data_IF_885348734116
#
_entry.id   IF_885348734116
#
_cell.length_a   1.000
_cell.length_b   1.000
_cell.length_c   1.000
_cell.angle_alpha   90.00
_cell.angle_beta   90.00
_cell.angle_gamma   90.00
#
_symmetry.space_group_name_H-M   'P 1'
#
loop_
_entity.id
_entity.type
_entity.pdbx_description
1 polymer ?
#
# COMPACT_ATOMS: atom_id res chain seq x y z
N UNK A 1 -20.20 19.87 3.43
CA UNK A 1 -19.60 19.23 4.91
C UNK A 1 -20.34 20.09 5.81
N UNK A 2 -20.92 21.50 5.64
CA UNK A 2 -21.54 22.34 6.53
C UNK A 2 -23.21 21.49 6.73
N UNK A 3 -23.65 21.36 5.05
CA UNK A 3 -24.82 20.84 5.02
C UNK A 3 -24.89 18.89 5.66
N UNK A 4 -23.91 18.41 5.79
CA UNK A 4 -24.06 17.17 6.74
C UNK A 4 -24.03 17.34 7.89
N UNK A 5 -23.02 18.13 8.62
CA UNK A 5 -23.15 18.70 9.94
C UNK A 5 -24.74 19.23 10.40
N UNK A 6 -25.49 19.69 9.47
CA UNK A 6 -26.39 19.90 9.50
C UNK A 6 -27.58 19.44 9.56
N UNK A 7 -27.80 18.19 8.67
CA UNK A 7 -28.06 17.21 8.99
C UNK A 7 -28.42 15.82 9.89
N UNK A 8 -27.06 15.98 10.24
CA UNK A 8 -26.67 14.96 11.54
C UNK A 8 -26.58 15.90 12.66
N UNK A 9 -27.25 16.92 12.94
CA UNK A 9 -27.90 17.97 14.23
C UNK A 9 -29.50 17.95 13.71
N UNK A 10 -30.17 17.88 12.59
CA UNK A 10 -31.33 18.29 12.65
C UNK A 10 -32.01 16.54 12.41
N UNK A 11 -31.51 15.68 12.42
CA UNK A 11 -32.12 14.21 11.86
C UNK A 11 -31.47 13.24 12.96
N UNK A 12 -31.27 12.95 14.39
CA UNK A 12 -30.26 12.46 14.94
C UNK A 12 -30.48 10.67 15.02
N UNK A 13 -31.80 10.12 14.66
CA UNK A 13 -32.01 9.04 13.91
C UNK A 13 -30.99 8.56 12.30
N UNK A 14 -31.09 9.67 12.06
CA UNK A 14 -30.25 9.32 10.49
C UNK A 14 -29.27 9.02 10.30
N UNK A 15 -28.87 7.77 9.83
CA UNK A 15 -27.65 7.38 9.48
C UNK A 15 -27.86 7.98 7.64
N UNK A 16 -25.94 8.15 8.05
CA UNK A 16 -25.26 8.70 7.25
C UNK A 16 -24.09 8.21 6.22
N UNK A 17 -23.94 7.18 5.46
CA UNK A 17 -22.70 6.64 4.76
C UNK A 17 -22.21 7.72 3.69
N UNK A 18 -21.08 8.03 3.10
CA UNK A 18 -20.82 8.83 2.16
C UNK A 18 -19.25 8.30 2.41
N UNK A 19 -19.15 8.21 0.57
CA UNK A 19 -17.58 7.98 -0.05
C UNK A 19 -16.85 9.45 -0.13
N UNK A 20 -15.45 9.31 -0.61
CA UNK A 20 -14.86 9.95 -0.58
C UNK A 20 -13.45 9.66 -0.88
N UNK A 21 -12.80 10.52 -2.04
CA UNK A 21 -11.46 10.08 -2.92
C UNK A 21 -10.68 10.52 -1.61
N UNK A 22 -10.69 11.51 -1.13
CA UNK A 22 -9.56 12.35 0.19
C UNK A 22 -10.08 11.99 1.08
N UNK A 23 -9.24 11.56 1.86
CA UNK A 23 -9.22 11.40 3.10
C UNK A 23 -8.70 12.52 3.88
N UNK A 24 -7.61 13.34 3.34
CA UNK A 24 -7.17 14.13 3.85
C UNK A 24 -8.51 15.84 4.29
N UNK A 25 -8.96 15.85 3.21
CA UNK A 25 -10.52 16.89 3.42
C UNK A 25 -11.13 16.05 4.48
N UNK A 26 -11.49 15.01 4.97
CA UNK A 26 -12.40 14.96 5.99
C UNK A 26 -11.89 14.99 7.66
N UNK A 27 -10.82 14.25 7.62
CA UNK A 27 -9.65 14.03 8.63
C UNK A 27 -9.62 15.59 9.72
N UNK A 28 -9.24 16.37 8.58
CA UNK A 28 -9.09 17.77 8.77
C UNK A 28 -10.28 18.80 9.52
N UNK A 29 -11.85 18.53 8.37
CA UNK A 29 -13.05 19.01 8.70
C UNK A 29 -13.29 19.80 10.00
N UNK A 30 -13.42 20.72 10.51
CA UNK A 30 -14.15 20.60 11.51
C UNK A 30 -15.44 20.69 12.08
N UNK A 31 -16.11 20.61 10.95
CA UNK A 31 -17.58 20.12 11.17
C UNK A 31 -17.69 18.88 11.00
N UNK A 32 -17.22 18.13 10.55
CA UNK A 32 -16.92 16.65 10.69
C UNK A 32 -16.28 16.12 11.67
N UNK A 33 -15.73 17.26 12.46
CA UNK A 33 -14.17 15.91 13.55
C UNK A 33 -15.60 15.79 14.96
N UNK A 34 -15.87 14.59 14.89
CA UNK A 34 -15.77 13.96 16.38
C UNK A 34 -17.36 13.47 16.25
N UNK A 35 -17.88 13.42 14.76
CA UNK A 35 -19.29 12.81 14.49
C UNK A 35 -19.50 11.60 13.30
N UNK A 36 -17.95 11.87 12.74
CA UNK A 36 -17.66 10.98 11.94
C UNK A 36 -16.88 9.44 12.12
N UNK A 37 -17.30 8.53 11.86
CA UNK A 37 -16.47 7.24 12.02
C UNK A 37 -15.87 7.10 10.56
N UNK A 38 -14.57 6.78 10.22
CA UNK A 38 -13.93 6.92 9.31
C UNK A 38 -12.92 5.34 8.76
N UNK A 39 -13.71 4.23 8.29
CA UNK A 39 -13.71 3.90 7.12
C UNK A 39 -12.81 3.39 5.74
N UNK A 40 -11.74 3.31 6.04
CA UNK A 40 -10.61 2.26 4.92
C UNK A 40 -11.21 1.76 4.02
N UNK A 41 -11.57 1.71 2.72
CA UNK A 41 -12.02 0.66 2.04
C UNK A 41 -10.39 0.35 1.45
N UNK A 42 -9.76 -0.49 1.52
CA UNK A 42 -8.47 -1.12 0.54
C UNK A 42 -8.87 -1.55 -0.56
N UNK A 43 -7.58 -2.03 -1.40
CA UNK A 43 -8.07 -2.62 -2.68
C UNK A 43 -7.93 -3.49 -2.40
N UNK A 44 -8.29 -5.00 -2.88
CA UNK A 44 -8.64 -6.38 -3.35
C UNK A 44 -7.44 -6.81 -2.38
N UNK A 45 -7.76 -7.65 -1.10
CA UNK A 45 -6.21 -8.37 -0.52
C UNK A 45 -6.25 -10.05 -2.06
N UNK A 46 -5.26 -10.19 -1.52
CA UNK A 46 -4.93 -11.76 -2.66
C UNK A 46 -6.15 -12.86 -2.49
N UNK A 47 -6.15 -12.97 -1.16
CA UNK A 47 -7.20 -13.76 -0.86
C UNK A 47 -8.71 -13.52 -1.39
N UNK A 48 -9.16 -12.11 -1.52
CA UNK A 48 -10.11 -11.97 -2.13
C UNK A 48 -10.01 -11.90 -3.68
N UNK A 49 -9.21 -11.55 -4.04
CA UNK A 49 -8.91 -11.84 -5.55
C UNK A 49 -8.91 -13.53 -5.91
N UNK A 50 -8.48 -14.15 -4.96
CA UNK A 50 -8.68 -15.59 -5.36
C UNK A 50 -9.74 -15.69 -4.91
N UNK A 51 -11.32 -15.23 -4.37
CA UNK A 51 -12.29 -15.64 -4.08
C UNK A 51 -12.88 -15.36 -5.36
N UNK A 52 -12.99 -14.17 -5.94
CA UNK A 52 -13.40 -13.90 -7.24
C UNK A 52 -13.06 -14.38 -8.57
N UNK A 53 -11.93 -14.66 -8.62
CA UNK A 53 -11.25 -15.77 -9.60
C UNK A 53 -11.44 -17.15 -9.51
N UNK A 54 -11.89 -17.90 -8.26
CA UNK A 54 -12.26 -19.42 -8.10
C UNK A 54 -13.55 -19.50 -7.64
N UNK A 55 -14.14 -18.63 -7.50
CA UNK A 55 -15.70 -18.93 -6.60
C UNK A 55 -15.32 -19.74 -5.38
N UNK A 56 -14.34 -19.28 -4.67
CA UNK A 56 -14.96 -20.39 -3.23
C UNK A 56 -14.27 -18.98 -1.96
N UNK A 57 -14.25 -19.61 -0.98
CA UNK A 57 -14.19 -18.73 -0.04
C UNK A 57 -12.79 -18.94 0.73
N UNK A 58 -11.85 -18.18 1.73
CA UNK A 58 -10.87 -18.11 2.64
C UNK A 58 -10.68 -17.67 3.72
N UNK A 59 -10.77 -18.71 4.80
CA UNK A 59 -10.53 -17.68 5.82
C UNK A 59 -9.45 -16.83 5.85
N UNK A 60 -9.96 -15.55 7.29
CA UNK A 60 -8.76 -14.39 7.24
C UNK A 60 -7.89 -15.20 8.32
N UNK A 61 -6.66 -14.26 8.33
CA UNK A 61 -5.36 -14.82 9.40
C UNK A 61 -4.94 -13.57 9.67
N UNK A 62 -4.79 -13.58 11.38
CA UNK A 62 -3.67 -12.81 11.67
C UNK A 62 -2.51 -12.45 11.28
N UNK A 63 -1.54 -12.04 11.56
CA UNK A 63 -0.26 -11.80 11.08
C UNK A 63 0.40 -12.72 11.99
N UNK A 64 -0.04 -12.82 13.11
CA UNK A 64 0.74 -13.80 14.40
C UNK A 64 0.33 -14.79 14.44
N UNK A 65 -0.69 -15.39 13.53
CA UNK A 65 -1.43 -16.76 13.83
C UNK A 65 -0.79 -17.42 12.51
N UNK A 66 0.07 -16.40 11.23
CA UNK A 66 0.39 -17.02 10.26
C UNK A 66 2.37 -17.19 10.61
N UNK A 67 2.54 -16.15 11.53
CA UNK A 67 3.90 -16.32 11.83
C UNK A 67 4.31 -17.82 12.60
N UNK A 68 3.14 -18.13 13.26
CA UNK A 68 3.40 -19.43 14.28
C UNK A 68 2.87 -20.69 13.70
N UNK A 69 1.74 -20.19 12.76
CA UNK A 69 1.32 -21.92 11.99
C UNK A 69 1.19 -21.64 10.33
N UNK A 70 2.13 -21.33 10.20
CA UNK A 70 2.18 -21.17 8.59
C UNK A 70 1.99 -22.42 7.70
N UNK A 71 2.32 -23.27 8.19
CA UNK A 71 3.08 -24.60 7.35
C UNK A 71 1.74 -25.10 7.43
N UNK A 72 0.88 -25.30 8.66
CA UNK A 72 -0.42 -25.55 8.81
C UNK A 72 -1.76 -25.18 8.11
N UNK A 73 -1.89 -23.66 7.76
CA UNK A 73 -2.81 -22.59 7.06
C UNK A 73 -2.45 -22.92 5.59
N UNK A 74 -1.15 -23.10 5.59
CA UNK A 74 -0.91 -23.13 3.95
C UNK A 74 -1.20 -24.62 3.51
N UNK A 75 -0.98 -25.26 3.99
CA UNK A 75 -1.14 -26.99 3.74
C UNK A 75 -3.10 -27.07 3.67
N UNK A 76 -3.51 -26.51 4.45
CA UNK A 76 -5.20 -26.33 4.56
C UNK A 76 -5.68 -24.97 2.93
N UNK A 77 -4.96 -24.22 2.63
CA UNK A 77 -4.98 -23.16 1.45
C UNK A 77 -4.74 -24.17 0.00
N UNK A 78 -3.25 -25.16 0.32
CA UNK A 78 -3.31 -25.50 -0.86
C UNK A 78 -4.19 -27.08 -1.25
N UNK A 79 -5.27 -27.37 -0.26
CA UNK A 79 -6.00 -28.17 -0.51
C UNK A 79 -7.23 -27.50 -1.31
N UNK A 80 -7.12 -26.48 -1.76
CA UNK A 80 -8.32 -25.62 -2.26
C UNK A 80 -8.00 -24.75 -4.02
N UNK A 81 -6.99 -25.09 -3.48
CA UNK A 81 -6.17 -24.13 -4.44
C UNK A 81 -4.37 -23.56 -4.73
N UNK A 82 -4.29 -23.53 -5.75
CA UNK A 82 -2.74 -23.20 -5.74
C UNK A 82 -2.44 -21.51 -6.36
N UNK A 83 -2.00 -20.95 -5.26
CA UNK A 83 -1.71 -19.62 -4.90
C UNK A 83 -1.17 -19.16 -6.01
N UNK A 84 0.08 -19.64 -6.56
CA UNK A 84 1.21 -19.36 -7.43
C UNK A 84 0.71 -18.86 -8.78
N UNK A 85 -0.37 -20.09 -9.51
CA UNK A 85 -1.14 -19.62 -10.47
C UNK A 85 -2.11 -18.63 -10.58
N UNK A 86 -1.93 -17.76 -9.90
CA UNK A 86 -3.14 -16.35 -10.06
C UNK A 86 -2.29 -15.92 -9.45
N UNK A 87 -0.42 -15.72 -8.73
CA UNK A 87 -0.50 -14.74 -7.84
C UNK A 87 0.09 -13.68 -8.61
N UNK A 88 0.67 -13.74 -9.92
CA UNK A 88 1.48 -12.84 -10.78
C UNK A 88 0.26 -12.38 -11.97
N UNK A 89 -1.12 -12.27 -11.73
CA UNK A 89 -1.99 -12.05 -12.34
C UNK A 89 -2.45 -10.86 -10.93
N UNK A 90 -2.93 -11.26 -10.06
CA UNK A 90 -2.75 -10.28 -9.19
C UNK A 90 -1.20 -9.71 -8.82
N UNK A 91 -0.46 -9.65 -9.10
CA UNK A 91 0.66 -8.72 -8.97
C UNK A 91 0.77 -7.94 -10.15
N UNK A 92 0.21 -7.86 -11.42
CA UNK A 92 -0.51 -7.16 -12.82
C UNK A 92 -1.63 -6.27 -12.20
N UNK A 93 -2.53 -7.15 -12.29
CA UNK A 93 -4.28 -6.02 -12.10
C UNK A 93 -5.20 -6.61 -11.28
N UNK A 94 -4.69 -7.54 -10.30
CA UNK A 94 -5.71 -7.83 -9.19
C UNK A 94 -6.00 -7.18 -7.89
N UNK A 95 -5.10 -5.99 -7.53
CA UNK A 95 -5.50 -4.67 -6.41
C UNK A 95 -6.64 -4.07 -6.85
N UNK A 96 -6.96 -3.54 -7.69
CA UNK A 96 -8.09 -2.85 -8.05
C UNK A 96 -9.63 -3.85 -8.70
N UNK A 97 -10.65 -3.89 -8.07
CA UNK A 97 -11.99 -4.59 -8.99
C UNK A 97 -12.54 -4.39 -10.70
N UNK A 98 -11.76 -3.36 -10.76
CA UNK A 98 -11.77 -2.71 -11.76
C UNK A 98 -11.39 -3.85 -13.64
N UNK A 99 -10.21 -4.63 -12.98
CA UNK A 99 -9.87 -5.96 -14.07
C UNK A 99 -11.16 -6.64 -14.76
N UNK A 100 -12.01 -6.62 -13.73
CA UNK A 100 -13.46 -7.61 -13.66
C UNK A 100 -14.13 -6.75 -15.05
N UNK A 101 -13.98 -5.49 -15.34
CA UNK A 101 -14.69 -4.71 -15.79
C UNK A 101 -14.01 -4.06 -17.42
N UNK A 102 -12.78 -3.97 -17.43
CA UNK A 102 -12.42 -3.17 -18.02
C UNK A 102 -10.79 -3.91 -18.49
N UNK A 103 -10.86 -4.01 -19.95
CA UNK A 103 -10.04 -4.80 -20.95
C UNK A 103 -8.10 -4.42 -20.28
N UNK A 104 -8.31 -2.92 -20.55
CA UNK A 104 -7.41 -1.96 -20.73
C UNK A 104 -7.21 -1.49 -18.73
N UNK A 105 -6.75 -2.20 -18.08
CA UNK A 105 -6.59 -1.85 -16.43
C UNK A 105 -5.58 -0.65 -16.67
N UNK A 106 -4.46 -1.10 -17.41
CA UNK A 106 -3.72 0.20 -17.22
C UNK A 106 -4.02 1.53 -17.71
N UNK A 107 -4.64 1.60 -18.53
CA UNK A 107 -4.76 3.08 -19.14
C UNK A 107 -5.37 3.79 -18.23
N UNK A 108 -6.72 2.92 -17.53
CA UNK A 108 -7.68 3.32 -16.41
C UNK A 108 -6.49 3.30 -15.29
N UNK A 109 -6.09 2.52 -14.90
CA UNK A 109 -5.32 2.78 -13.88
C UNK A 109 -4.53 4.40 -13.94
N UNK A 110 -3.49 5.00 -15.20
CA UNK A 110 -2.74 5.83 -15.59
C UNK A 110 -3.85 7.12 -15.48
N UNK A 111 -5.15 6.60 -16.13
CA UNK A 111 -5.88 8.04 -15.97
C UNK A 111 -6.52 8.45 -14.36
N UNK A 112 -6.48 7.61 -13.93
CA UNK A 112 -7.07 8.00 -12.38
C UNK A 112 -5.60 8.49 -11.57
N UNK A 113 -4.47 7.66 -11.72
CA UNK A 113 -3.17 8.81 -11.28
C UNK A 113 -2.85 9.60 -11.63
N UNK A 114 -3.33 10.25 -13.28
CA UNK A 114 -3.35 11.58 -13.48
C UNK A 114 -4.46 12.33 -13.04
N UNK A 115 -5.95 12.16 -12.48
CA UNK A 115 -6.90 12.82 -12.14
C UNK A 115 -6.45 13.34 -10.60
N UNK A 116 -6.14 12.42 -10.16
CA UNK A 116 -5.53 12.27 -8.32
C UNK A 116 -4.49 13.50 -8.17
N UNK A 117 -3.39 13.29 -9.54
CA UNK A 117 -2.38 14.59 -9.45
C UNK A 117 -2.69 15.74 -9.90
N UNK A 118 -3.80 16.00 -10.44
CA UNK A 118 -3.97 17.20 -11.49
C UNK A 118 -5.25 17.94 -10.52
N UNK A 119 -6.01 16.91 -10.22
CA UNK A 119 -7.13 17.36 -9.51
C UNK A 119 -7.60 17.25 -8.30
N UNK A 120 -7.24 15.96 -7.60
CA UNK A 120 -7.72 15.63 -6.22
C UNK A 120 -6.74 16.17 -5.38
N UNK A 121 -5.49 16.24 -5.56
CA UNK A 121 -4.10 16.74 -4.73
C UNK A 121 -4.11 18.20 -5.01
N UNK A 122 -4.01 18.74 -5.98
CA UNK A 122 -4.11 20.24 -5.88
C UNK A 122 -5.58 20.74 -5.50
N UNK A 123 -6.37 20.51 -5.25
CA UNK A 123 -8.23 20.69 -4.74
C UNK A 123 -8.11 20.64 -3.30
N UNK A 124 -7.39 19.39 -2.70
CA UNK A 124 -7.15 19.26 -1.46
C UNK A 124 -6.50 20.25 -0.51
N UNK A 125 -4.96 20.68 -1.48
CA UNK A 125 -3.65 21.20 -0.82
C UNK A 125 -3.31 22.13 -1.55
N UNK A 126 -4.56 22.78 -2.27
CA UNK A 126 -3.95 24.37 -2.47
C UNK A 126 -2.92 24.33 -3.61
N UNK A 127 -2.43 24.02 -4.38
CA UNK A 127 -1.40 23.56 -4.87
C UNK A 127 -1.35 24.28 -6.23
N UNK A 128 -0.97 25.34 -6.66
CA UNK A 128 -1.23 25.71 -8.03
C UNK A 128 -0.68 25.01 -9.70
N UNK A 129 -1.14 25.12 -10.28
CA UNK A 129 -1.03 24.18 -11.87
C UNK A 129 0.55 24.32 -12.13
N UNK A 130 1.09 25.17 -12.13
CA UNK A 130 2.32 25.02 -12.45
C UNK A 130 3.35 24.04 -11.95
N UNK A 131 2.99 23.51 -10.41
CA UNK A 131 3.53 22.40 -9.80
C UNK A 131 2.80 21.10 -10.10
N UNK A 132 2.35 20.71 -10.69
CA UNK A 132 1.91 19.55 -10.75
C UNK A 132 2.55 18.68 -12.02
N UNK A 133 3.53 19.09 -12.96
CA UNK A 133 4.54 18.50 -13.54
C UNK A 133 5.52 18.44 -12.27
N UNK A 134 6.15 19.05 -11.22
CA UNK A 134 6.69 18.77 -10.27
C UNK A 134 5.80 17.35 -9.48
N UNK A 135 4.93 16.92 -8.95
CA UNK A 135 4.43 16.08 -8.77
C UNK A 135 4.53 14.60 -9.49
N UNK A 136 3.81 14.84 -10.66
CA UNK A 136 4.30 13.59 -11.74
C UNK A 136 6.14 13.08 -11.79
N UNK A 137 6.66 14.31 -11.97
CA UNK A 137 8.13 14.32 -11.90
C UNK A 137 8.47 13.12 -10.38
N UNK A 138 8.30 13.67 -9.56
CA UNK A 138 8.78 12.55 -8.10
C UNK A 138 7.93 11.88 -8.32
N UNK A 139 6.52 11.34 -8.48
CA UNK A 139 6.05 10.22 -8.63
C UNK A 139 6.65 8.92 -9.45
N UNK A 140 7.21 9.39 -10.62
CA UNK A 140 8.21 8.70 -11.51
C UNK A 140 9.80 8.38 -11.15
N UNK A 141 10.18 9.29 -10.06
CA UNK A 141 11.24 9.39 -9.85
C UNK A 141 11.20 7.90 -8.59
N UNK A 142 10.10 8.35 -8.20
CA UNK A 142 10.27 7.37 -6.69
C UNK A 142 9.68 5.92 -7.03
N UNK A 143 8.86 5.85 -8.32
CA UNK A 143 8.58 4.35 -8.91
C UNK A 143 10.13 3.65 -9.33
N UNK A 144 11.05 4.35 -10.19
CA UNK A 144 11.90 3.81 -10.40
C UNK A 144 13.42 3.77 -9.72
N UNK A 145 12.93 4.07 -8.33
CA UNK A 145 14.34 4.37 -7.18
C UNK A 145 14.17 2.91 -6.61
N UNK A 146 15.30 1.87 -7.28
CA UNK A 146 14.99 0.54 -6.83
C UNK A 146 15.61 0.97 -5.34
N UNK A 147 16.29 1.66 -4.84
CA UNK A 147 16.60 1.45 -3.60
C UNK A 147 15.84 1.94 -2.18
N UNK A 148 14.68 2.75 -2.89
CA UNK A 148 13.86 2.87 -1.61
C UNK A 148 14.36 3.78 -0.78
N UNK A 149 15.27 4.16 -0.47
CA UNK A 149 15.80 5.20 0.41
C UNK A 149 15.39 6.63 0.10
N UNK A 150 14.74 7.13 0.87
CA UNK A 150 14.47 9.04 0.94
C UNK A 150 15.99 9.66 0.96
N UNK A 151 16.12 10.54 0.29
CA UNK A 151 16.95 11.55 -0.20
C UNK A 151 16.53 12.83 -0.61
N UNK A 152 16.08 13.43 0.74
CA UNK A 152 14.75 14.59 0.33
C UNK A 152 15.93 15.65 -0.46
N UNK A 153 17.45 15.57 -0.13
CA UNK A 153 18.54 16.70 -0.95
C UNK A 153 18.28 16.54 -1.96
N UNK A 154 18.53 15.23 -2.56
CA UNK A 154 18.74 14.72 -3.85
C UNK A 154 17.42 15.23 -4.55
N UNK A 155 16.06 14.34 -4.00
CA UNK A 155 14.64 14.68 -4.75
C UNK A 155 14.65 16.40 -5.23
N UNK A 156 14.91 16.88 -3.91
CA UNK A 156 14.46 18.74 -3.92
C UNK A 156 15.62 19.10 -5.51
N UNK A 157 16.88 18.62 -5.61
CA UNK A 157 17.65 18.79 -6.69
C UNK A 157 17.27 18.17 -7.85
N UNK A 158 16.38 17.48 -8.10
CA UNK A 158 15.93 16.65 -8.99
C UNK A 158 14.40 17.21 -10.08
N UNK A 159 13.85 17.83 -8.83
CA UNK A 159 12.52 18.04 -9.41
C UNK A 159 12.45 19.76 -9.60
N UNK A 160 14.02 20.34 -8.77
CA UNK A 160 13.93 22.05 -8.78
C UNK A 160 13.01 23.02 -7.63
N UNK A 161 12.50 22.17 -6.48
CA UNK A 161 11.89 22.59 -5.23
C UNK A 161 12.64 22.64 -3.84
N UNK A 162 11.93 23.35 -3.24
CA UNK A 162 12.85 22.99 -1.88
C UNK A 162 12.44 21.53 -0.80
N UNK A 163 13.58 21.78 -0.05
CA UNK A 163 13.17 20.34 0.56
C UNK A 163 11.71 20.17 1.62
N UNK A 164 11.05 21.49 2.14
CA UNK A 164 10.06 21.38 2.43
C UNK A 164 9.00 20.68 1.76
N UNK A 165 9.20 21.75 0.45
CA UNK A 165 8.03 21.10 -0.63
C UNK A 165 8.21 19.77 -1.30
N UNK A 166 9.40 19.29 -0.87
CA UNK A 166 9.47 18.07 -1.21
C UNK A 166 9.20 16.38 -0.10
N UNK A 167 8.38 17.06 1.02
CA UNK A 167 8.28 16.53 1.92
C UNK A 167 6.61 17.17 1.95
N UNK A 168 6.08 17.87 1.83
CA UNK A 168 4.87 18.11 1.25
C UNK A 168 4.01 17.20 0.43
N UNK A 169 4.61 16.95 -0.57
CA UNK A 169 4.32 16.70 -1.67
C UNK A 169 4.30 14.80 -1.73
N UNK A 170 5.48 14.40 -0.90
CA UNK A 170 5.25 12.93 -0.61
C UNK A 170 4.28 12.65 0.51
N UNK A 171 3.67 13.64 1.47
CA UNK A 171 2.37 13.36 2.03
C UNK A 171 1.39 13.70 1.24
N UNK A 172 1.31 14.59 0.54
CA UNK A 172 0.13 14.35 -0.04
C UNK A 172 0.04 13.19 -1.23
N UNK A 173 0.90 12.76 -1.62
CA UNK A 173 0.85 11.37 -2.43
C UNK A 173 0.50 10.08 -1.37
N UNK A 174 1.46 10.20 -0.16
CA UNK A 174 1.13 9.06 1.08
C UNK A 174 -0.47 8.95 1.37
N UNK A 175 -1.46 10.37 1.19
CA UNK A 175 -2.38 10.63 1.42
C UNK A 175 -3.47 10.09 0.69
N UNK A 176 -2.99 10.52 -0.51
CA UNK A 176 -3.78 9.88 -2.08
C UNK A 176 -3.35 8.28 -2.46
N UNK A 177 -2.93 7.99 -1.46
CA UNK A 177 -2.48 6.49 -1.41
C UNK A 177 -1.94 6.27 -2.81
N UNK A 178 -0.90 6.61 -3.25
CA UNK A 178 -0.30 6.64 -4.62
C UNK A 178 1.46 6.04 -3.86
N UNK A 179 1.64 6.68 -2.89
CA UNK A 179 2.87 5.99 -1.96
C UNK A 179 2.42 5.27 -0.64
N UNK A 180 3.53 4.52 -0.39
CA UNK A 180 3.55 3.98 1.17
C UNK A 180 4.90 4.74 1.54
N UNK A 181 4.50 5.52 2.71
CA UNK A 181 6.11 6.10 3.60
C UNK A 181 6.20 5.22 4.85
N UNK A 182 7.95 4.58 4.78
CA UNK A 182 7.85 4.36 6.21
C UNK A 182 8.98 4.90 7.09
N UNK A 183 8.34 5.16 8.25
CA UNK A 183 9.08 5.82 9.06
C UNK A 183 10.17 5.03 10.46
N UNK A 184 11.15 5.20 11.05
CA UNK A 184 11.83 4.86 12.56
C UNK A 184 10.86 4.83 13.35
N UNK A 185 9.91 5.55 13.77
CA UNK A 185 9.18 5.99 15.38
C UNK A 185 7.99 5.29 14.88
N UNK A 186 7.36 4.88 15.92
CA UNK A 186 5.57 4.41 16.59
C UNK A 186 4.43 5.83 16.28
N UNK A 187 4.96 7.03 16.05
CA UNK A 187 4.32 7.84 16.48
C UNK A 187 3.22 8.01 15.45
N UNK A 188 1.99 8.13 15.56
CA UNK A 188 1.15 8.38 14.57
C UNK A 188 1.26 9.95 13.47
N UNK A 189 1.93 10.95 14.45
CA UNK A 189 2.46 12.15 13.83
C UNK A 189 3.57 12.43 13.05
N UNK A 190 3.36 11.70 11.80
CA UNK A 190 4.47 11.83 11.14
C UNK A 190 4.09 13.39 9.99
N UNK A 191 3.57 14.02 10.11
CA UNK A 191 3.74 15.80 9.89
C UNK A 191 4.94 16.21 10.13
N UNK A 192 5.54 16.42 8.52
CA UNK A 192 7.29 17.07 8.57
C UNK A 192 7.71 16.06 9.22
N UNK A 193 7.92 14.69 9.49
CA UNK A 193 9.31 14.23 9.45
C UNK A 193 9.54 13.61 8.26
N UNK A 194 11.15 13.41 8.42
CA UNK A 194 11.63 12.80 6.98
C UNK A 194 11.10 11.08 6.71
N UNK A 195 10.44 10.85 6.13
CA UNK A 195 10.58 9.18 5.60
C UNK A 195 11.59 8.41 5.32
N UNK A 196 12.16 7.27 6.01
CA UNK A 196 13.30 6.47 5.75
C UNK A 196 13.75 5.67 4.33
N UNK A 197 12.37 5.06 4.07
CA UNK A 197 12.19 4.53 2.97
C UNK A 197 10.60 4.89 1.96
N UNK A 198 10.92 4.59 0.72
CA UNK A 198 9.34 5.44 -0.10
C UNK A 198 8.80 3.72 -1.14
N UNK A 199 8.07 3.34 -0.78
CA UNK A 199 7.48 2.75 -2.19
C UNK A 199 6.27 2.91 -3.03
N UNK A 200 5.97 2.75 -4.06
CA UNK A 200 4.54 2.79 -4.57
C UNK A 200 3.58 1.96 -3.68
N UNK A 201 2.63 2.33 -3.46
CA UNK A 201 1.53 1.99 -2.97
C UNK A 201 1.04 0.65 -3.08
N UNK A 202 1.32 0.22 -4.21
CA UNK A 202 0.63 -1.14 -4.50
C UNK A 202 0.87 -1.79 -5.69
N UNK A 203 1.40 -3.09 -6.13
CA UNK A 203 1.93 -3.36 -7.40
C UNK A 203 1.36 -3.26 -8.90
N UNK A 204 0.26 -2.73 -8.71
CA UNK A 204 -0.63 -2.40 -10.19
C UNK A 204 0.09 -0.95 -10.23
N UNK A 205 -0.22 -0.32 -9.31
CA UNK A 205 0.16 0.94 -9.42
C UNK A 205 1.85 1.26 -9.94
N UNK A 206 2.73 0.11 -9.32
CA UNK A 206 4.26 0.38 -9.88
C UNK A 206 4.00 0.17 -10.79
N UNK A 207 3.48 -0.81 -11.65
CA UNK A 207 3.25 -1.97 -12.97
C UNK A 207 2.93 -0.72 -14.04
N UNK A 208 1.51 0.14 -13.58
CA UNK A 208 1.30 1.10 -14.71
C UNK A 208 2.06 2.26 -14.38
N UNK A 209 2.89 2.74 -13.61
CA UNK A 209 3.98 3.75 -13.38
C UNK A 209 4.99 3.29 -14.54
N UNK A 210 5.84 2.53 -13.88
CA UNK A 210 7.30 1.81 -14.90
C UNK A 210 6.83 0.68 -15.55
N UNK A 211 6.54 1.30 -16.69
CA UNK A 211 5.96 0.00 -17.89
C UNK A 211 7.13 -0.33 -18.46
N UNK A 212 8.13 -0.38 -17.89
CA UNK A 212 9.23 -1.17 -18.52
C UNK A 212 10.02 -1.66 -17.36
N UNK A 213 10.14 -2.56 -17.36
CA UNK A 213 11.66 -2.98 -16.42
C UNK A 213 11.35 -2.56 -14.89
N UNK A 214 10.11 -3.04 -14.17
CA UNK A 214 9.99 -2.86 -12.77
C UNK A 214 10.57 -3.99 -11.67
N UNK A 215 11.52 -3.75 -10.99
CA UNK A 215 12.34 -4.44 -10.06
C UNK A 215 11.73 -5.23 -9.20
N UNK A 216 11.58 -6.92 -9.40
CA UNK A 216 11.24 -7.52 -8.64
C UNK A 216 11.20 -7.36 -7.14
N UNK A 217 12.47 -7.15 -6.51
CA UNK A 217 12.67 -6.95 -5.40
C UNK A 217 11.36 -5.76 -4.95
N UNK A 218 11.55 -4.97 -5.25
CA UNK A 218 10.50 -3.55 -4.78
C UNK A 218 8.80 -4.41 -5.20
N UNK A 219 8.58 -4.59 -5.99
CA UNK A 219 7.30 -5.28 -6.20
C UNK A 219 6.95 -5.95 -5.50
N UNK A 220 7.84 -7.17 -5.26
CA UNK A 220 7.45 -7.77 -3.73
C UNK A 220 7.12 -7.31 -2.76
N UNK A 221 8.33 -6.18 -2.02
CA UNK A 221 7.92 -4.98 -0.70
C UNK A 221 6.51 -4.05 -1.09
N UNK A 222 6.22 -3.77 -2.38
CA UNK A 222 4.65 -3.33 -2.51
C UNK A 222 3.96 -4.13 -2.53
N UNK A 223 3.57 -5.51 -2.64
CA UNK A 223 3.05 -6.21 -2.46
C UNK A 223 2.84 -6.79 -0.85
N UNK A 224 4.05 -7.09 -0.59
CA UNK A 224 3.81 -7.01 1.56
C UNK A 224 3.20 -6.10 1.96
N UNK A 225 3.69 -4.55 1.92
CA UNK A 225 2.99 -3.63 2.16
C UNK A 225 1.62 -3.17 1.95
N UNK A 226 1.44 -3.16 0.90
CA UNK A 226 0.12 -3.10 0.32
C UNK A 226 -1.32 -4.35 0.91
N UNK A 227 -0.61 -5.41 1.12
CA UNK A 227 -1.60 -6.50 1.95
C UNK A 227 -1.70 -6.33 3.69
N UNK A 228 -0.52 -5.77 4.00
CA UNK A 228 -0.11 -5.90 5.41
C UNK A 228 -0.74 -4.34 6.26
N UNK A 229 -0.73 -3.28 5.57
CA UNK A 229 -0.68 -1.86 6.23
C UNK A 229 -2.20 -1.77 6.75
N UNK A 230 -3.16 -2.45 5.95
CA UNK A 230 -4.69 -2.24 6.39
C UNK A 230 -4.78 -2.83 7.71
N UNK A 231 -4.02 -3.67 8.09
CA UNK A 231 -4.15 -4.29 9.39
C UNK A 231 -3.26 -4.44 10.04
N UNK A 232 -2.03 -4.03 9.97
CA UNK A 232 -0.80 -4.28 10.88
C UNK A 232 -0.40 -2.60 10.61
N UNK A 233 0.74 -2.15 11.77
CA UNK A 233 1.27 -1.45 11.77
C UNK A 233 2.92 -1.65 11.23
N UNK A 234 3.17 -0.71 10.36
CA UNK A 234 4.16 -1.18 10.07
C UNK A 234 5.44 0.04 9.81
N UNK A 235 6.59 0.18 9.88
CA UNK A 235 7.83 0.58 10.35
C UNK A 235 8.86 0.55 9.65
N UNK A 236 10.08 1.54 9.74
CA UNK A 236 11.22 1.04 9.00
C UNK A 236 11.97 0.35 10.37
N UNK A 237 13.60 -0.63 9.58
CA UNK A 237 13.94 -1.01 11.08
C UNK A 237 15.52 -1.09 9.96
N UNK A 238 16.80 -1.07 10.71
CA UNK A 238 18.08 -1.10 9.64
C UNK A 238 18.49 -2.68 9.79
N UNK A 239 17.67 -3.82 10.53
CA UNK A 239 18.07 -4.71 10.61
C UNK A 239 17.25 -5.82 9.64
N UNK A 240 16.54 -5.04 9.01
CA UNK A 240 15.42 -6.05 8.48
C UNK A 240 14.70 -4.79 6.93
N UNK A 241 13.56 -5.77 6.28
CA UNK A 241 12.91 -4.83 5.08
C UNK A 241 12.35 -3.96 6.18
N UNK A 242 11.34 -4.23 6.77
CA UNK A 242 10.40 -4.10 7.75
C UNK A 242 10.26 -4.64 9.37
N UNK A 243 9.52 -3.85 9.69
CA UNK A 243 9.14 -4.14 11.45
C UNK A 243 7.87 -3.72 11.78
N UNK A 244 6.99 -5.36 11.75
CA UNK A 244 5.50 -5.17 11.62
C UNK A 244 4.85 -5.23 13.11
N UNK A 245 4.50 -4.25 13.88
CA UNK A 245 3.79 -4.41 15.05
C UNK A 245 4.45 -4.07 16.03
N UNK A 246 5.55 -3.61 15.70
CA UNK A 246 7.12 -3.43 16.58
C UNK A 246 7.50 -4.54 17.28
N UNK A 247 7.26 -5.76 16.40
CA UNK A 247 7.57 -7.63 17.13
C UNK A 247 8.21 -8.24 16.15
N UNK A 248 7.58 -8.30 14.92
CA UNK A 248 7.87 -9.16 13.98
C UNK A 248 8.90 -8.21 12.66
N UNK A 249 10.30 -8.74 12.17
CA UNK A 249 11.40 -8.30 11.89
C UNK A 249 11.14 -9.09 10.45
N UNK A 250 10.78 -8.23 9.24
CA UNK A 250 10.72 -9.08 8.08
C UNK A 250 11.85 -8.49 7.13
N UNK A 251 12.01 -10.02 6.46
CA UNK A 251 13.04 -9.87 4.99
C UNK A 251 12.05 -10.28 3.92
N UNK A 252 12.24 -9.72 3.11
CA UNK A 252 11.39 -9.88 1.83
C UNK A 252 12.26 -10.29 0.75
N UNK A 253 12.67 -11.74 -0.06
CA UNK A 253 13.12 -11.98 -0.51
C UNK A 253 12.86 -12.82 -2.01
N UNK A 254 13.59 -13.16 -2.91
CA UNK A 254 13.34 -13.84 -4.07
C UNK A 254 13.14 -15.62 -3.64
N UNK A 255 13.15 -16.39 -4.49
CA UNK A 255 13.34 -17.80 -4.75
C UNK A 255 14.53 -18.20 -4.52
N UNK A 256 14.88 -19.45 -3.51
CA UNK A 256 15.82 -19.64 -3.11
C UNK A 256 17.13 -18.89 -1.65
N UNK A 257 16.06 -17.55 -1.61
CA UNK A 257 16.99 -16.96 -1.59
C UNK A 257 16.72 -16.80 0.35
N UNK A 258 15.12 -17.53 0.72
CA UNK A 258 14.90 -17.16 2.47
C UNK A 258 15.93 -18.05 3.30
N UNK A 259 16.84 -18.75 2.95
CA UNK A 259 17.60 -20.06 3.61
C UNK A 259 19.84 -19.01 4.14
N UNK A 260 19.44 -17.76 3.19
CA UNK A 260 20.76 -16.86 3.80
C UNK A 260 20.16 -15.53 5.11
N UNK A 261 19.41 -15.62 5.36
CA UNK A 261 19.01 -15.14 6.58
C UNK A 261 18.90 -15.49 7.40
N UNK A 262 18.88 -14.61 8.89
CA UNK A 262 19.12 -15.29 9.97
C UNK A 262 17.54 -15.69 10.72
N UNK A 263 17.35 -16.63 11.49
CA UNK A 263 16.19 -17.50 12.01
C UNK A 263 15.61 -16.33 12.93
N UNK A 264 16.21 -15.31 13.12
CA UNK A 264 15.34 -14.30 14.13
C UNK A 264 14.73 -13.52 13.31
N UNK A 265 14.29 -13.29 12.35
CA UNK A 265 14.50 -12.92 10.78
C UNK A 265 12.67 -13.95 10.47
N UNK A 266 11.37 -13.02 10.28
CA UNK A 266 10.82 -13.97 9.34
C UNK A 266 10.81 -13.28 8.10
N UNK A 267 11.00 -14.65 7.28
CA UNK A 267 11.39 -14.60 5.93
C UNK A 267 9.87 -14.56 4.89
N UNK A 268 9.38 -13.95 4.17
CA UNK A 268 8.57 -13.69 2.76
C UNK A 268 9.19 -13.95 2.08
N UNK A 269 9.86 -15.17 1.60
CA UNK A 269 10.12 -15.91 -0.02
C UNK A 269 8.96 -16.26 -0.66
N UNK A 270 9.27 -15.12 -2.33
CA UNK A 270 8.50 -15.09 -3.26
C UNK A 270 8.65 -16.85 -4.04
N UNK A 271 7.48 -16.83 -4.89
CA UNK A 271 7.62 -18.09 -5.63
C UNK A 271 7.84 -19.71 -5.29
N UNK A 272 7.70 -19.32 -3.97
CA UNK A 272 7.45 -21.00 -2.93
C UNK A 272 6.16 -21.25 -2.95
N UNK A 273 5.35 -22.35 -2.77
CA UNK A 273 4.20 -22.88 -2.80
C UNK A 273 4.31 -23.21 -0.59
N UNK A 274 5.17 -23.58 -0.63
CA UNK A 274 5.36 -23.81 1.39
C UNK A 274 6.50 -23.14 1.73
N UNK A 275 6.30 -23.06 2.57
CA UNK A 275 7.30 -22.13 3.61
C UNK A 275 7.77 -23.58 4.83
N UNK A 276 9.06 -23.22 5.96
CA UNK A 276 9.27 -24.27 6.34
C UNK A 276 10.40 -23.13 7.69
N UNK A 277 10.02 -23.42 8.96
CA UNK A 277 10.63 -22.78 9.95
C UNK A 277 10.44 -21.42 10.15
N UNK A 278 11.32 -20.32 10.25
CA UNK A 278 10.87 -19.00 10.05
C UNK A 278 10.67 -18.53 8.19
N UNK A 279 10.34 -19.18 7.47
CA UNK A 279 10.80 -19.09 6.09
C UNK A 279 9.23 -19.15 5.78
N UNK A 280 8.60 -18.39 5.18
CA UNK A 280 6.59 -18.10 5.07
C UNK A 280 6.83 -17.86 3.18
N UNK A 281 5.58 -18.32 2.27
CA UNK A 281 5.08 -17.85 1.66
C UNK A 281 4.99 -16.90 0.91
N UNK A 282 5.41 -15.70 0.59
CA UNK A 282 5.40 -14.37 0.33
C UNK A 282 3.55 -14.20 -0.15
N UNK A 283 2.80 -15.14 -0.94
CA UNK A 283 1.57 -14.75 -1.58
C UNK A 283 0.75 -15.32 0.18
N UNK A 284 1.16 -15.59 1.10
CA UNK A 284 0.22 -16.04 2.09
C UNK A 284 -0.11 -14.33 2.87
N UNK A 285 1.27 -13.45 3.00
CA UNK A 285 0.59 -12.18 3.17
C UNK A 285 -0.62 -11.55 2.68
N UNK A 286 -1.51 -11.63 1.99
CA UNK A 286 -2.57 -11.84 0.73
C UNK A 286 -3.76 -12.62 1.92
N UNK A 287 -3.71 -13.15 2.90
CA UNK A 287 -4.78 -13.23 3.59
C UNK A 287 -5.04 -12.65 5.01
N UNK A 288 -4.39 -11.46 4.83
CA UNK A 288 -4.20 -10.67 6.32
C UNK A 288 -5.71 -9.92 6.54
N UNK A 289 -6.47 -9.80 5.34
CA UNK A 289 -7.90 -9.40 5.33
C UNK A 289 -8.59 -9.90 4.46
#
# INVERSE_FOLDING_TARGET
>A
DKELRACYDAFPDLQIIFTASSIVRIKSNAYLKGIVDMYNLSGLSFREFLELETNQTFPVYSFADMVERHEEIVEDILKHVRPLAYFNNYLEYGYYPIYLEEKSHIDYLLKNINLTLEFDIPYASQIELKYLVKLKQLLYIAAKDNTCNVNISKLSGLIGVSRATVLNYLNYMKNARLLTLLYDTDNDDDCGKKPKKLYIHNPNLLNAVCLEDVDTTVLRKSFFLSQLCPMSRITYTERADFLVDGKYRIAVCGEGEGQKFDSSLVVMEDMIERGKGNIMPLWLAGFTY
#
